data_IF_892162673202
#
_entry.id   IF_892162673202
#
_cell.length_a   1.000
_cell.length_b   1.000
_cell.length_c   1.000
_cell.angle_alpha   90.00
_cell.angle_beta   90.00
_cell.angle_gamma   90.00
#
_symmetry.space_group_name_H-M   'P 1'
#
loop_
_entity.id
_entity.type
_entity.pdbx_description
1 polymer ?
#
# COMPACT_ATOMS: atom_id res chain seq x y z
N UNK A 1 5.86 16.43 13.45
CA UNK A 1 5.00 16.02 12.03
C UNK A 1 5.57 14.73 11.69
N UNK A 2 6.12 14.37 11.80
CA UNK A 2 7.16 12.47 11.51
C UNK A 2 6.53 11.89 12.36
N UNK A 3 6.54 12.28 13.68
CA UNK A 3 6.30 11.76 15.29
C UNK A 3 4.14 11.20 15.04
N UNK A 4 3.54 12.16 14.71
CA UNK A 4 2.82 12.07 14.73
C UNK A 4 1.98 10.92 13.46
N UNK A 5 2.71 11.25 12.24
CA UNK A 5 2.37 10.33 11.64
C UNK A 5 3.00 8.72 11.94
N UNK A 6 4.09 8.96 12.33
CA UNK A 6 4.11 7.41 12.69
C UNK A 6 3.28 6.35 13.59
N UNK A 7 2.72 7.42 14.63
CA UNK A 7 1.38 7.50 15.52
C UNK A 7 0.23 6.94 15.18
N UNK A 8 -0.33 7.80 14.02
CA UNK A 8 -1.13 7.56 13.09
C UNK A 8 -1.15 6.16 12.26
N UNK A 9 -0.35 5.74 11.34
CA UNK A 9 -0.02 5.12 10.80
C UNK A 9 0.15 3.28 11.90
N UNK A 10 0.69 3.68 12.92
CA UNK A 10 0.47 2.40 13.85
C UNK A 10 -1.41 1.91 14.04
N UNK A 11 -1.85 2.94 14.12
CA UNK A 11 -3.33 2.53 14.60
C UNK A 11 -4.18 2.79 13.00
N UNK A 12 -3.99 3.24 12.05
CA UNK A 12 -4.78 3.45 11.14
C UNK A 12 -5.00 1.80 10.56
N UNK A 13 -3.26 1.76 10.02
CA UNK A 13 -3.39 0.16 9.39
C UNK A 13 -3.78 -0.99 9.94
N UNK A 14 -3.89 -0.81 11.42
CA UNK A 14 -4.05 -2.18 12.11
C UNK A 14 -5.69 -2.25 12.01
N UNK A 15 -6.67 -1.14 12.33
CA UNK A 15 -8.40 -0.96 12.45
C UNK A 15 -8.68 -1.34 10.91
N UNK A 16 -8.70 -2.86 10.25
CA UNK A 16 -9.34 -3.28 8.93
C UNK A 16 -10.48 -3.05 8.87
N UNK A 17 -11.38 -2.51 9.55
CA UNK A 17 -12.88 -2.34 9.59
C UNK A 17 -13.14 -0.85 9.11
N UNK A 18 -12.08 0.11 9.23
CA UNK A 18 -13.15 1.16 9.32
C UNK A 18 -12.88 1.63 7.55
N UNK A 19 -13.61 2.77 7.03
CA UNK A 19 -13.72 2.98 5.80
C UNK A 19 -12.35 3.63 5.47
N UNK A 20 -11.31 4.34 5.84
CA UNK A 20 -10.44 4.64 5.61
C UNK A 20 -9.44 3.31 5.46
N UNK A 21 -9.06 2.45 6.21
CA UNK A 21 -8.69 0.89 5.91
C UNK A 21 -8.85 0.17 4.72
N UNK A 22 -10.07 0.13 4.60
CA UNK A 22 -11.13 -0.22 3.53
C UNK A 22 -10.55 0.25 1.67
N UNK A 23 -11.05 1.50 1.86
CA UNK A 23 -10.61 2.30 0.71
C UNK A 23 -8.92 2.06 0.80
N UNK A 24 -7.61 1.96 1.55
CA UNK A 24 -6.51 1.98 1.28
C UNK A 24 -6.15 0.71 1.05
N UNK A 25 -7.17 -1.02 1.23
CA UNK A 25 -6.39 -2.27 0.96
C UNK A 25 -7.08 -2.42 -0.80
N UNK A 26 -8.11 -1.41 -1.07
CA UNK A 26 -8.79 -1.51 -2.39
C UNK A 26 -7.34 -0.94 -3.10
N UNK A 27 -6.98 0.62 -2.94
CA UNK A 27 -6.29 1.36 -3.61
C UNK A 27 -4.86 1.01 -3.80
N UNK A 28 -4.61 0.24 -2.36
CA UNK A 28 -3.18 -0.39 -2.61
C UNK A 28 -2.72 -1.34 -3.60
N UNK A 29 -4.08 -2.13 -4.23
CA UNK A 29 -4.15 -3.15 -5.10
C UNK A 29 -4.46 -3.00 -6.27
N UNK A 30 -4.71 -1.90 -6.61
CA UNK A 30 -5.71 -1.13 -7.94
C UNK A 30 -5.08 -1.61 -9.38
N UNK A 31 -3.15 -2.03 -9.40
CA UNK A 31 -3.05 -2.24 -9.95
C UNK A 31 -2.59 -3.59 -10.26
N UNK A 32 -3.00 -4.56 -9.54
CA UNK A 32 -3.10 -5.85 -9.64
C UNK A 32 -2.97 -6.87 -10.83
N UNK A 33 -5.34 -5.84 -11.35
CA UNK A 33 -5.63 -6.92 -12.34
C UNK A 33 -5.55 -5.88 -13.44
N UNK A 34 -5.39 -6.09 -14.93
CA UNK A 34 -5.73 -5.39 -15.69
C UNK A 34 -6.77 -4.61 -15.72
N UNK A 35 -7.87 -5.20 -15.39
CA UNK A 35 -8.91 -3.89 -15.49
C UNK A 35 -9.03 -2.94 -13.91
N UNK A 36 -8.64 -3.09 -13.11
CA UNK A 36 -8.44 -1.90 -12.55
C UNK A 36 -6.95 -1.13 -13.09
N UNK A 37 -5.94 -1.63 -13.69
CA UNK A 37 -4.58 -0.54 -14.52
C UNK A 37 -5.45 0.19 -15.10
N UNK A 38 -6.62 -0.07 -16.04
CA UNK A 38 -7.29 0.47 -17.22
C UNK A 38 -7.94 1.84 -16.22
N UNK A 39 -8.43 1.53 -15.24
CA UNK A 39 -8.91 2.68 -14.53
C UNK A 39 -8.16 3.74 -13.82
N UNK A 40 -6.86 3.36 -13.53
CA UNK A 40 -5.84 4.41 -13.05
C UNK A 40 -5.63 5.49 -14.18
N UNK A 41 -5.79 5.67 -15.40
CA UNK A 41 -5.69 6.41 -16.09
C UNK A 41 -6.93 7.43 -16.09
N UNK A 42 -7.96 7.24 -15.57
CA UNK A 42 -8.99 7.76 -15.48
C UNK A 42 -9.08 8.62 -14.00
N UNK A 43 -9.64 9.80 -14.06
CA UNK A 43 -10.25 10.55 -12.68
C UNK A 43 -10.95 9.90 -12.17
N UNK A 44 -10.16 9.34 -10.94
CA UNK A 44 -11.02 8.58 -9.88
C UNK A 44 -12.21 9.33 -9.01
N UNK A 45 -12.13 10.80 -8.93
CA UNK A 45 -12.98 11.31 -8.48
C UNK A 45 -14.31 11.44 -9.72
N UNK A 46 -14.61 11.16 -10.80
CA UNK A 46 -15.26 11.73 -11.89
C UNK A 46 -15.58 10.55 -12.60
N UNK A 47 -14.78 9.69 -12.49
CA UNK A 47 -14.92 8.39 -13.48
C UNK A 47 -16.40 7.33 -12.77
N UNK A 48 -17.57 7.37 -13.50
CA UNK A 48 -18.42 5.87 -13.04
C UNK A 48 -17.50 4.87 -12.48
N UNK A 49 -17.45 4.36 -13.85
CA UNK A 49 -16.43 3.25 -13.44
C UNK A 49 -15.85 2.63 -12.22
N UNK A 50 -15.01 3.50 -11.85
CA UNK A 50 -13.98 3.92 -10.30
C UNK A 50 -15.07 3.96 -9.28
N UNK A 51 -16.26 4.77 -9.69
CA UNK A 51 -16.98 4.85 -8.55
C UNK A 51 -17.61 3.21 -8.27
N UNK A 52 -18.21 2.77 -9.36
CA UNK A 52 -18.93 1.74 -8.96
C UNK A 52 -18.22 0.44 -8.55
N UNK A 53 -16.84 0.48 -9.33
CA UNK A 53 -16.30 -0.70 -8.80
C UNK A 53 -15.53 -0.55 -6.79
N UNK A 54 -15.28 0.63 -6.75
CA UNK A 54 -14.89 1.04 -5.20
C UNK A 54 -16.52 0.98 -4.15
N UNK A 55 -17.35 1.21 -5.24
CA UNK A 55 -18.88 0.62 -4.54
C UNK A 55 -19.18 -0.80 -3.80
N UNK A 56 -18.65 -1.33 -5.24
CA UNK A 56 -18.69 -3.00 -4.95
C UNK A 56 -17.79 -3.82 -4.01
N UNK A 57 -16.58 -3.23 -3.43
CA UNK A 57 -15.47 -4.10 -2.92
C UNK A 57 -14.97 -3.07 -2.09
N UNK A 58 -15.82 -1.84 -1.33
CA UNK A 58 -16.14 -1.07 -0.02
C UNK A 58 -17.26 -0.74 0.19
N UNK A 59 -18.44 -1.19 -0.06
CA UNK A 59 -19.35 -0.87 0.30
C UNK A 59 -19.64 0.83 1.02
N UNK A 60 -19.34 1.78 0.33
CA UNK A 60 -19.35 2.83 0.69
C UNK A 60 -20.23 4.10 -0.02
N UNK A 61 -20.70 4.71 1.00
CA UNK A 61 -21.35 5.88 -0.11
C UNK A 61 -21.03 7.23 0.14
N UNK A 62 -21.61 8.15 -0.56
CA UNK A 62 -20.70 9.80 -1.01
C UNK A 62 -19.47 9.41 -1.52
N UNK A 63 -19.06 8.42 -2.40
CA UNK A 63 -17.51 8.40 -2.72
C UNK A 63 -17.19 9.14 -3.19
N UNK A 64 -17.24 10.37 -3.58
CA UNK A 64 -16.35 11.56 -4.23
C UNK A 64 -16.29 12.64 -2.48
N UNK A 65 -16.81 12.55 -1.92
CA UNK A 65 -16.36 13.05 -0.26
C UNK A 65 -15.31 12.37 0.10
N UNK A 66 -15.58 10.92 0.41
CA UNK A 66 -14.92 10.10 0.85
C UNK A 66 -13.64 10.09 0.41
N UNK A 67 -13.15 9.98 -1.36
CA UNK A 67 -12.20 10.01 -2.03
C UNK A 67 -11.21 11.21 -1.80
N UNK A 68 -11.96 12.45 -1.53
CA UNK A 68 -10.95 13.18 -1.34
C UNK A 68 -10.54 13.32 0.10
N UNK A 69 -11.04 12.69 1.21
CA UNK A 69 -10.70 12.64 2.59
C UNK A 69 -9.43 11.81 1.91
N UNK A 70 -9.74 10.50 1.70
CA UNK A 70 -8.30 9.44 1.74
C UNK A 70 -7.21 9.75 0.81
N UNK A 71 -7.69 10.88 -0.23
CA UNK A 71 -6.69 11.32 -0.66
C UNK A 71 -5.59 11.94 0.03
N UNK A 72 -5.94 12.71 0.58
CA UNK A 72 -4.86 13.90 1.43
C UNK A 72 -4.71 12.58 2.78
N UNK A 73 -4.76 11.86 3.54
CA UNK A 73 -4.49 11.07 4.44
C UNK A 73 -4.04 10.16 4.16
N UNK A 74 -4.20 9.72 2.89
CA UNK A 74 -3.04 8.22 2.16
C UNK A 74 -1.78 9.00 1.85
N UNK A 75 -1.87 10.21 1.42
CA UNK A 75 -0.53 10.95 0.78
C UNK A 75 0.26 11.24 2.15
N UNK A 76 -0.29 11.53 3.12
CA UNK A 76 0.06 11.81 4.14
C UNK A 76 0.63 10.96 5.70
N UNK A 77 0.41 9.77 5.10
CA UNK A 77 0.31 8.69 6.04
C UNK A 77 1.81 7.68 4.99
N UNK A 78 1.47 7.91 3.69
CA UNK A 78 2.39 7.74 2.96
C UNK A 78 2.21 6.05 2.77
N UNK A 79 1.27 6.09 1.91
CA UNK A 79 0.85 4.91 1.00
C UNK A 79 0.69 5.27 -0.41
N UNK A 80 1.14 6.18 -0.50
CA UNK A 80 1.03 6.22 -2.11
C UNK A 80 1.69 7.75 -2.24
N UNK A 81 2.07 8.20 -3.87
CA UNK A 81 1.77 9.66 -4.22
C UNK A 81 0.63 9.98 -5.14
N UNK A 82 0.37 11.23 -4.77
CA UNK A 82 -1.28 11.60 -5.04
C UNK A 82 -0.52 12.67 -6.67
N UNK A 83 -1.07 12.11 -7.75
CA UNK A 83 -0.31 13.32 -8.56
C UNK A 83 -1.81 13.94 -9.33
N UNK A 84 -1.92 15.06 -9.50
CA UNK A 84 -2.66 16.19 -9.94
C UNK A 84 -2.32 16.51 -11.46
N UNK A 85 -2.77 16.34 -11.95
CA UNK A 85 -3.45 16.07 -14.08
C UNK A 85 -4.24 16.84 -14.37
N UNK A 86 -4.22 17.91 -15.37
CA UNK A 86 -5.40 18.38 -16.18
C UNK A 86 -6.83 17.17 -16.37
N UNK A 87 -5.99 16.51 -16.04
CA UNK A 87 -7.22 15.33 -16.70
C UNK A 87 -7.90 14.89 -15.10
N UNK A 88 -7.90 15.49 -13.86
CA UNK A 88 -8.23 15.17 -12.28
C UNK A 88 -6.82 14.56 -11.62
N UNK A 89 -6.78 13.25 -10.35
CA UNK A 89 -6.01 13.21 -9.72
C UNK A 89 -6.20 11.49 -10.11
N UNK A 90 -4.76 10.94 -10.32
CA UNK A 90 -4.40 9.88 -9.89
C UNK A 90 -3.26 9.37 -8.76
N UNK A 91 -3.63 7.99 -8.39
CA UNK A 91 -2.82 7.96 -7.27
C UNK A 91 -1.86 6.49 -7.81
N UNK A 92 -0.34 6.56 -6.94
CA UNK A 92 0.87 5.90 -7.25
C UNK A 92 0.77 5.13 -5.95
N UNK A 93 0.58 3.79 -6.32
CA UNK A 93 0.77 3.25 -4.80
C UNK A 93 2.39 3.30 -4.41
N UNK A 94 2.90 3.51 -3.32
CA UNK A 94 4.14 3.26 -2.76
C UNK A 94 4.42 3.43 -1.40
N UNK A 95 4.57 2.25 -0.81
CA UNK A 95 4.53 2.26 0.70
C UNK A 95 5.57 2.49 1.39
N UNK A 96 7.05 3.21 0.19
CA UNK A 96 8.24 3.73 1.03
C UNK A 96 8.21 3.92 2.71
N UNK A 97 7.38 5.14 2.85
CA UNK A 97 7.02 6.43 4.16
C UNK A 97 6.73 5.34 4.98
N UNK A 98 5.50 4.63 5.11
CA UNK A 98 4.69 3.60 5.09
C UNK A 98 5.77 2.33 6.41
N UNK A 99 6.42 1.85 5.49
CA UNK A 99 7.71 1.17 5.24
C UNK A 99 8.53 1.10 6.42
N UNK A 100 8.70 2.39 6.26
CA UNK A 100 10.10 3.53 7.01
C UNK A 100 9.37 3.64 8.10
N UNK A 101 8.31 3.83 9.01
CA UNK A 101 7.95 3.70 10.09
C UNK A 101 7.23 2.89 10.57
N UNK A 102 7.10 1.57 10.33
CA UNK A 102 6.47 0.14 10.32
C UNK A 102 7.94 -0.21 11.25
N UNK A 103 9.07 -0.18 10.16
CA UNK A 103 10.52 -0.70 10.47
C UNK A 103 10.62 0.01 12.24
N UNK A 104 10.41 1.09 11.97
CA UNK A 104 10.97 1.82 13.46
C UNK A 104 9.97 2.07 14.33
N UNK A 105 8.40 1.69 14.06
CA UNK A 105 7.70 0.72 15.45
C UNK A 105 8.20 -0.37 15.41
N UNK A 106 8.07 -1.52 14.70
CA UNK A 106 8.49 -2.48 15.21
C UNK A 106 9.86 -2.67 15.91
N UNK A 107 10.29 -1.24 16.15
CA UNK A 107 12.72 -1.69 16.37
C UNK A 107 13.11 -2.50 15.91
N UNK A 108 12.66 -2.81 14.91
CA UNK A 108 13.40 -3.87 13.32
C UNK A 108 15.04 -3.49 13.78
N UNK A 109 15.95 -4.38 14.71
CA UNK A 109 16.96 -4.56 14.66
C UNK A 109 17.80 -4.51 13.17
N UNK A 110 19.09 -4.41 12.89
CA UNK A 110 20.12 -4.50 11.69
C UNK A 110 20.18 -6.32 11.76
N UNK A 111 20.20 -6.65 11.16
CA UNK A 111 20.13 -8.33 10.96
C UNK A 111 19.86 -9.20 9.38
N UNK A 112 19.91 -9.85 9.14
CA UNK A 112 19.59 -11.22 8.29
C UNK A 112 18.11 -11.71 8.52
N UNK A 113 16.68 -11.11 7.83
CA UNK A 113 15.35 -11.49 7.74
C UNK A 113 15.46 -12.46 6.56
N UNK A 114 14.64 -13.48 6.74
CA UNK A 114 13.89 -14.04 5.43
C UNK A 114 12.64 -13.16 5.00
N UNK A 115 12.08 -13.40 4.12
CA UNK A 115 10.89 -12.22 3.15
C UNK A 115 10.03 -12.59 4.29
N UNK A 116 9.59 -13.98 5.18
CA UNK A 116 8.75 -14.26 6.30
C UNK A 116 8.93 -13.36 7.31
N UNK A 117 9.64 -13.85 8.16
CA UNK A 117 10.11 -13.26 9.25
C UNK A 117 10.24 -11.90 9.39
N UNK A 118 10.69 -10.89 8.27
CA UNK A 118 11.00 -10.13 7.99
C UNK A 118 8.90 -8.83 8.06
N UNK A 119 8.47 -9.63 7.38
CA UNK A 119 6.81 -9.47 7.24
C UNK A 119 6.33 -9.64 8.56
N UNK A 120 6.33 -10.93 9.48
CA UNK A 120 5.39 -11.44 10.69
C UNK A 120 5.70 -9.75 11.96
N UNK A 121 7.05 -9.54 11.58
CA UNK A 121 7.58 -8.80 12.39
C UNK A 121 6.73 -7.10 11.88
N UNK A 122 6.25 -6.68 10.52
CA UNK A 122 5.63 -5.74 9.96
C UNK A 122 4.26 -5.52 9.86
N UNK A 123 3.72 -6.77 9.89
CA UNK A 123 2.58 -7.46 9.78
C UNK A 123 2.00 -6.45 10.72
N UNK A 124 1.51 -6.24 11.93
CA UNK A 124 0.87 -5.61 13.07
C UNK A 124 1.21 -3.84 12.85
N UNK A 125 2.12 -3.39 12.31
CA UNK A 125 1.64 -1.86 11.52
C UNK A 125 1.46 -1.99 9.73
N UNK A 126 1.23 -3.50 9.11
CA UNK A 126 1.09 -3.29 7.59
C UNK A 126 -0.43 -3.85 7.89
N UNK A 127 -1.11 -3.90 8.52
CA UNK A 127 -2.55 -5.11 8.04
C UNK A 127 -3.39 -4.72 6.58
N UNK A 128 -3.22 -3.74 6.15
CA UNK A 128 -4.36 -3.15 5.24
C UNK A 128 -3.62 -3.75 4.32
N UNK A 129 -2.29 -3.70 4.08
CA UNK A 129 -1.10 -3.50 2.91
C UNK A 129 -1.11 -5.22 2.26
N UNK A 130 -0.82 -6.57 3.45
CA UNK A 130 -0.55 -7.81 3.08
C UNK A 130 -1.68 -8.08 2.88
N UNK A 131 -1.42 -8.84 1.69
CA UNK A 131 -2.58 -10.11 1.02
C UNK A 131 -3.27 -10.94 2.02
N UNK A 132 -4.49 -11.46 1.91
CA UNK A 132 -4.97 -12.26 2.95
C UNK A 132 -4.74 -13.39 2.50
N UNK A 133 -4.82 -14.27 3.82
CA UNK A 133 -3.94 -15.90 3.21
C UNK A 133 -5.20 -16.47 2.88
N UNK A 134 -3.95 -17.10 1.10
CA UNK A 134 -4.36 -17.72 0.12
C UNK A 134 -4.64 -16.86 -1.04
N UNK A 135 -4.10 -15.64 -1.18
CA UNK A 135 -4.54 -14.86 -2.31
C UNK A 135 -2.50 -15.10 -2.86
N UNK A 136 -2.11 -15.83 -3.09
CA UNK A 136 -0.68 -16.29 -3.56
C UNK A 136 0.37 -15.23 -3.16
N UNK A 137 1.52 -15.86 -3.26
CA UNK A 137 3.23 -15.33 -2.96
C UNK A 137 3.36 -13.64 -3.44
N UNK A 138 2.48 -13.10 -3.69
CA UNK A 138 2.72 -11.88 -4.31
C UNK A 138 2.69 -10.81 -3.52
N UNK A 139 3.50 -9.31 -3.89
CA UNK A 139 3.02 -8.23 -2.74
C UNK A 139 2.60 -7.26 -3.67
N UNK A 140 1.83 -6.89 -3.17
CA UNK A 140 0.95 -5.36 -3.86
C UNK A 140 1.72 -4.70 -4.58
N UNK A 141 1.46 -3.75 -5.30
CA UNK A 141 1.93 -2.63 -5.86
C UNK A 141 2.92 -1.82 -5.22
N UNK A 142 2.10 -0.97 -4.08
CA UNK A 142 2.32 -0.46 -3.19
C UNK A 142 3.27 -1.18 -2.45
N UNK A 143 3.37 -2.18 -1.81
CA UNK A 143 3.95 -2.91 -0.82
C UNK A 143 5.93 -3.31 -1.86
N UNK A 144 5.73 -3.24 -3.10
CA UNK A 144 6.26 -3.87 -4.02
C UNK A 144 7.62 -2.44 -4.30
N UNK A 145 6.83 -1.27 -4.75
CA UNK A 145 7.02 0.03 -4.76
C UNK A 145 8.23 0.23 -3.40
N UNK A 146 7.57 -0.21 -1.93
CA UNK A 146 7.70 0.44 -0.98
C UNK A 146 9.30 0.07 -0.18
N UNK A 147 9.46 -1.68 -0.98
CA UNK A 147 10.70 -2.08 -0.65
C UNK A 147 11.60 -2.05 -1.85
N UNK A 148 11.21 -1.67 -3.08
CA UNK A 148 12.41 -1.28 -3.85
C UNK A 148 12.80 0.23 -3.53
N UNK A 149 11.78 1.33 -3.03
CA UNK A 149 12.51 2.30 -2.59
C UNK A 149 13.26 1.90 -1.11
N UNK A 150 12.84 1.58 -0.37
CA UNK A 150 14.04 1.25 0.75
C UNK A 150 15.23 0.31 0.40
N UNK A 151 15.27 -0.86 -0.67
CA UNK A 151 16.54 -1.43 -1.37
C UNK A 151 17.29 -0.14 -2.07
N UNK A 152 16.91 0.84 -2.68
CA UNK A 152 17.40 1.92 -3.16
C UNK A 152 18.06 3.00 -2.70
N UNK A 153 17.23 2.94 -1.78
CA UNK A 153 17.69 3.86 -0.32
C UNK A 153 19.07 3.21 0.57
N UNK A 154 19.21 1.97 0.41
CA UNK A 154 20.29 1.46 1.25
C UNK A 154 19.60 1.12 2.31
N UNK A 155 18.46 1.19 3.30
CA UNK A 155 18.07 0.84 4.46
C UNK A 155 17.99 -0.64 4.57
N UNK A 156 17.48 -1.46 3.49
CA UNK A 156 17.09 -2.89 3.77
C UNK A 156 18.12 -3.08 2.00
N UNK A 157 18.55 -4.25 2.05
CA UNK A 157 18.94 -5.06 0.81
C UNK A 157 18.68 -5.96 0.84
N UNK A 158 17.73 -6.57 -0.37
CA UNK A 158 17.07 -7.12 -0.65
C UNK A 158 17.75 -8.42 -1.56
N UNK A 159 18.31 -9.73 -1.55
CA UNK A 159 18.82 -10.30 -1.87
C UNK A 159 17.88 -12.09 -2.11
N UNK A 160 18.21 -11.97 -3.60
CA UNK A 160 18.05 -13.55 -4.03
C UNK A 160 18.50 -14.77 -3.89
N UNK A 161 18.14 -15.54 -2.97
CA UNK A 161 18.88 -16.83 -2.61
C UNK A 161 18.64 -18.18 -3.40
N UNK A 162 19.28 -18.50 -4.31
CA UNK A 162 18.64 -19.27 -5.05
C UNK A 162 17.94 -20.83 -4.60
N UNK A 163 18.95 -20.87 -3.25
CA UNK A 163 18.16 -21.81 -2.85
C UNK A 163 17.01 -21.92 -1.53
N UNK A 164 16.54 -20.36 -1.63
CA UNK A 164 15.27 -20.28 -0.85
C UNK A 164 14.27 -21.04 -1.34
N UNK A 165 13.47 -21.52 0.18
CA UNK A 165 12.47 -23.13 0.29
C UNK A 165 10.81 -21.44 -0.24
N UNK A 166 11.18 -20.55 -0.04
CA UNK A 166 10.14 -19.44 -0.16
C UNK A 166 10.77 -18.48 -0.79
N UNK A 167 9.95 -17.86 -1.79
CA UNK A 167 10.26 -16.55 -2.67
C UNK A 167 8.78 -15.66 -2.64
N UNK A 168 8.84 -14.29 -2.78
CA UNK A 168 7.57 -13.79 -3.21
C UNK A 168 8.21 -13.09 -4.40
N UNK A 169 7.46 -12.84 -5.82
CA UNK A 169 7.58 -12.06 -6.49
C UNK A 169 6.93 -10.94 -6.69
N UNK A 170 7.79 -9.91 -7.17
CA UNK A 170 7.60 -8.53 -6.86
C UNK A 170 6.93 -8.13 -8.01
N UNK A 171 5.67 -7.56 -8.69
CA UNK A 171 5.17 -7.02 -9.78
C UNK A 171 6.19 -6.30 -10.71
N UNK A 172 6.36 -6.49 -11.91
CA UNK A 172 7.20 -6.30 -12.76
C UNK A 172 6.70 -4.05 -12.31
N UNK A 173 7.32 -3.18 -12.68
CA UNK A 173 7.33 -1.98 -12.27
C UNK A 173 6.45 -1.47 -13.80
N UNK A 174 5.34 -0.41 -13.50
CA UNK A 174 4.67 0.06 -14.14
C UNK A 174 5.04 1.29 -14.93
#
# INVERSE_FOLDING_TARGET
>A
VKEFRRWCNARSLRESEDLFSRISAVMLRIYDSQETREMVGENFTTSQRFRDYLANHVNMENIPRNMRAWRFWSSFLGLGLVHESEKGFSFLPDMYVCLSDAIKNAKLEAGNYTVTEFMDVLQPFLTVALPAEGEGRKFCLGMANGLRSLHDSGKIIGRHAPDAKESRALPETI
#
